data_IF_260339029733
#
_entry.id   IF_260339029733
#
_cell.length_a   1.000
_cell.length_b   1.000
_cell.length_c   1.000
_cell.angle_alpha   90.00
_cell.angle_beta   90.00
_cell.angle_gamma   90.00
#
_symmetry.space_group_name_H-M   'P 1'
#
loop_
_entity.id
_entity.type
_entity.pdbx_description
1 polymer ?
#
# COMPACT_ATOMS: atom_id res chain seq x y z
N UNK A 1 14.80 -25.88 -22.40
CA UNK A 1 14.32 -24.68 -22.99
C UNK A 1 14.34 -24.33 -21.21
N UNK A 2 14.85 -22.90 -20.90
CA UNK A 2 14.36 -22.62 -19.35
C UNK A 2 13.25 -22.07 -19.45
N UNK A 3 12.35 -22.16 -18.92
CA UNK A 3 11.00 -21.38 -18.67
C UNK A 3 11.35 -19.68 -18.81
N UNK A 4 10.95 -19.01 -19.86
CA UNK A 4 11.03 -17.33 -19.79
C UNK A 4 10.00 -17.19 -18.72
N UNK A 5 9.50 -18.01 -17.67
CA UNK A 5 8.43 -17.43 -16.94
C UNK A 5 9.01 -16.08 -15.98
N UNK A 6 8.43 -14.79 -16.44
CA UNK A 6 8.62 -13.50 -15.49
C UNK A 6 8.57 -13.98 -13.95
N UNK A 7 9.57 -13.43 -13.88
CA UNK A 7 9.98 -13.53 -11.82
C UNK A 7 8.52 -13.12 -11.63
N UNK A 8 8.25 -14.01 -10.17
CA UNK A 8 6.63 -13.58 -9.16
C UNK A 8 6.90 -12.14 -9.17
N UNK A 9 6.16 -10.89 -9.42
CA UNK A 9 6.72 -10.00 -8.37
C UNK A 9 6.52 -10.13 -7.16
N UNK A 10 6.90 -9.61 -5.84
CA UNK A 10 6.97 -9.63 -5.40
C UNK A 10 6.17 -9.39 -4.31
N UNK A 11 5.96 -10.31 -3.26
CA UNK A 11 4.05 -9.95 -2.54
C UNK A 11 4.11 -8.95 -2.49
N UNK A 12 2.62 -7.83 -2.76
CA UNK A 12 2.65 -6.40 -2.48
C UNK A 12 3.23 -5.97 -0.97
N UNK A 13 2.58 -6.89 0.09
CA UNK A 13 2.64 -6.10 1.14
C UNK A 13 4.25 -6.12 1.25
N UNK A 14 4.91 -7.27 1.23
CA UNK A 14 6.46 -7.19 1.75
C UNK A 14 7.25 -6.55 0.99
N UNK A 15 6.47 -5.68 -0.42
CA UNK A 15 7.07 -5.03 -1.65
C UNK A 15 6.80 -3.63 -0.46
N UNK A 16 5.50 -3.28 -0.38
CA UNK A 16 5.45 -1.81 0.30
C UNK A 16 5.83 -1.66 1.46
N UNK A 17 5.87 -2.74 2.41
CA UNK A 17 6.71 -2.81 3.95
C UNK A 17 8.14 -2.28 3.64
N UNK A 18 8.96 -2.91 2.64
CA UNK A 18 9.98 -2.28 2.32
C UNK A 18 10.08 -0.75 2.01
N UNK A 19 9.51 -0.57 0.80
CA UNK A 19 8.89 0.94 0.86
C UNK A 19 9.10 2.05 1.87
N UNK A 20 8.22 1.84 2.20
CA UNK A 20 7.88 2.49 3.88
C UNK A 20 8.96 2.35 5.07
N UNK A 21 10.04 1.09 5.21
CA UNK A 21 10.69 1.14 5.86
C UNK A 21 12.10 2.03 5.34
N UNK A 22 12.39 2.09 4.02
CA UNK A 22 13.04 2.73 3.57
C UNK A 22 12.90 4.45 3.75
N UNK A 23 11.54 4.64 3.63
CA UNK A 23 11.24 6.03 3.94
C UNK A 23 11.75 6.49 5.08
N UNK A 24 11.30 5.67 6.48
CA UNK A 24 11.58 5.31 7.72
C UNK A 24 13.22 5.43 7.84
N UNK A 25 13.68 4.62 7.44
CA UNK A 25 15.31 5.01 7.42
C UNK A 25 15.97 6.22 6.89
N UNK A 26 15.33 6.71 5.78
CA UNK A 26 15.23 8.31 5.37
C UNK A 26 15.37 9.25 5.92
N UNK A 27 14.19 8.80 6.97
CA UNK A 27 13.70 10.01 8.03
C UNK A 27 12.69 10.98 7.35
N UNK A 28 12.23 10.09 6.19
CA UNK A 28 10.78 11.12 5.53
C UNK A 28 9.75 10.61 6.18
N UNK A 29 9.35 9.83 6.80
CA UNK A 29 8.26 9.64 7.20
C UNK A 29 8.42 9.12 8.86
N UNK A 30 7.55 8.96 9.84
CA UNK A 30 7.62 8.17 11.15
C UNK A 30 7.94 7.05 11.20
N UNK A 31 8.59 6.86 12.32
CA UNK A 31 8.95 4.91 12.39
C UNK A 31 7.93 4.08 13.02
N UNK A 32 7.12 5.26 13.75
CA UNK A 32 5.56 4.05 13.90
C UNK A 32 4.74 4.53 12.88
N UNK A 33 4.54 4.50 11.37
CA UNK A 33 4.16 4.52 10.76
C UNK A 33 4.55 2.64 10.16
N UNK A 34 5.32 2.31 10.13
CA UNK A 34 5.92 1.10 9.86
C UNK A 34 5.62 0.40 10.96
N UNK A 35 5.29 0.32 11.83
CA UNK A 35 4.67 -0.65 12.66
C UNK A 35 3.49 -0.41 12.99
N UNK A 36 2.94 0.62 12.74
CA UNK A 36 1.04 0.27 12.29
C UNK A 36 0.13 -0.60 11.02
N UNK A 37 1.56 -0.42 10.48
CA UNK A 37 1.27 -1.13 8.91
C UNK A 37 1.87 -2.84 9.18
N UNK A 38 2.68 -2.62 9.70
CA UNK A 38 3.05 -4.55 9.86
C UNK A 38 1.94 -4.76 11.24
N UNK A 39 1.15 -4.27 12.06
CA UNK A 39 0.31 -4.88 12.47
C UNK A 39 -1.16 -4.72 12.20
N UNK A 40 -1.46 -3.71 11.07
CA UNK A 40 -2.60 -4.00 10.17
C UNK A 40 -2.48 -4.99 9.57
N UNK A 41 -1.39 -5.18 8.62
CA UNK A 41 -0.90 -6.57 8.01
C UNK A 41 -1.20 -7.63 8.71
N UNK A 42 -0.34 -7.81 9.88
CA UNK A 42 -1.01 -9.10 10.93
C UNK A 42 -2.30 -9.32 10.94
N UNK A 43 -3.33 -8.07 11.29
CA UNK A 43 -4.56 -8.08 12.16
C UNK A 43 -5.06 -8.67 10.75
N UNK A 44 -5.20 -8.60 9.70
CA UNK A 44 -5.72 -8.94 8.73
C UNK A 44 -5.57 -10.57 8.15
N UNK A 45 -4.32 -11.32 9.09
CA UNK A 45 -4.16 -12.65 8.59
C UNK A 45 -4.76 -13.42 8.88
N UNK A 46 -6.21 -13.98 8.04
CA UNK A 46 -6.41 -15.10 7.84
C UNK A 46 -7.35 -15.47 6.44
N UNK A 47 -7.17 -14.15 5.59
CA UNK A 47 -8.26 -14.26 4.05
C UNK A 47 -7.17 -14.42 3.45
N UNK A 48 -7.93 -15.05 1.66
CA UNK A 48 -6.99 -15.02 1.03
C UNK A 48 -6.67 -13.82 -0.04
N UNK A 49 -5.84 -13.58 -0.84
CA UNK A 49 -5.23 -12.53 -0.98
C UNK A 49 -5.86 -11.20 -2.05
N UNK A 50 -7.51 -11.25 -2.05
CA UNK A 50 -8.25 -10.59 -2.27
C UNK A 50 -8.59 -9.31 -1.42
N UNK A 51 -8.71 -10.32 -0.13
CA UNK A 51 -8.67 -9.31 1.45
C UNK A 51 -7.49 -8.10 1.23
N UNK A 52 -6.37 -8.84 0.71
CA UNK A 52 -5.24 -7.44 1.30
C UNK A 52 -5.05 -6.83 0.26
N UNK A 53 -5.45 -6.60 -1.26
CA UNK A 53 -5.87 -5.48 -2.05
C UNK A 53 -7.76 -4.49 -1.59
N UNK A 54 -8.13 -5.30 -0.83
CA UNK A 54 -9.34 -4.68 0.10
C UNK A 54 -8.75 -3.69 0.93
N UNK A 55 -7.52 -4.59 1.73
CA UNK A 55 -7.06 -3.87 3.16
C UNK A 55 -6.46 -2.56 2.84
N UNK A 56 -5.52 -2.72 1.86
CA UNK A 56 -4.77 -1.36 1.02
C UNK A 56 -5.52 -0.39 0.44
N UNK A 57 -6.62 -0.39 -0.16
CA UNK A 57 -7.48 0.36 -0.86
C UNK A 57 -8.47 0.90 0.70
N UNK A 58 -8.64 0.49 1.56
CA UNK A 58 -8.97 0.76 2.49
C UNK A 58 -8.82 1.69 3.56
N UNK A 59 -7.41 0.71 4.04
CA UNK A 59 -6.62 1.96 4.53
C UNK A 59 -6.05 3.30 3.66
N UNK A 60 -6.21 2.96 2.60
CA UNK A 60 -5.55 4.02 2.19
C UNK A 60 -6.63 5.38 2.32
N UNK A 61 -7.71 4.73 1.83
CA UNK A 61 -9.29 5.48 1.66
C UNK A 61 -9.44 6.39 3.54
N UNK A 62 -9.33 5.30 4.25
CA UNK A 62 -9.12 6.15 5.32
C UNK A 62 -8.37 7.51 5.90
N UNK A 63 -6.97 6.81 5.62
CA UNK A 63 -6.53 8.11 5.72
C UNK A 63 -6.15 9.07 4.67
N UNK A 64 -6.58 8.87 3.42
CA UNK A 64 -6.62 10.18 2.71
C UNK A 64 -8.14 10.53 2.57
N UNK A 65 -9.31 10.18 3.62
CA UNK A 65 -10.42 11.10 3.53
C UNK A 65 -11.42 10.62 2.23
N UNK A 66 -10.81 9.87 1.55
CA UNK A 66 -11.45 9.11 0.25
C UNK A 66 -13.10 8.26 1.22
N UNK A 67 -14.51 9.06 0.58
CA UNK A 67 -15.92 8.40 1.13
C UNK A 67 -15.73 6.88 0.90
N UNK A 68 -15.92 5.93 2.06
CA UNK A 68 -16.11 4.43 1.92
C UNK A 68 -16.69 4.18 0.01
N UNK A 69 -17.81 4.33 0.03
CA UNK A 69 -18.60 4.42 -1.40
C UNK A 69 -17.60 4.07 -2.59
N UNK A 70 -16.89 5.48 -2.73
CA UNK A 70 -15.75 5.63 -3.62
C UNK A 70 -14.55 4.66 -3.30
N UNK A 71 -14.33 4.55 -2.77
CA UNK A 71 -13.68 3.17 -2.01
C UNK A 71 -13.46 1.73 -2.41
N UNK A 72 -14.95 1.75 -2.04
CA UNK A 72 -15.35 0.28 -2.64
C UNK A 72 -15.97 0.33 -3.89
N UNK A 73 -16.15 1.58 -4.71
CA UNK A 73 -16.84 1.26 -6.32
C UNK A 73 -15.44 0.86 -6.99
N UNK A 74 -14.38 1.60 -6.52
CA UNK A 74 -12.80 1.71 -7.34
C UNK A 74 -12.13 0.13 -6.80
N UNK A 75 -12.45 -0.71 -5.73
CA UNK A 75 -11.96 -2.24 -5.54
C UNK A 75 -13.30 -3.01 -6.69
N UNK A 76 -14.54 -2.90 -6.51
CA UNK A 76 -15.43 -3.14 -7.73
C UNK A 76 -15.15 -2.99 -9.36
N UNK A 77 -14.76 -1.72 -9.36
CA UNK A 77 -13.57 -1.54 -11.14
C UNK A 77 -12.14 -2.37 -10.86
N UNK A 78 -11.36 -2.52 -9.85
CA UNK A 78 -10.05 -3.07 -10.35
C UNK A 78 -10.74 -4.69 -10.10
N UNK A 79 -11.66 -5.45 -9.82
CA UNK A 79 -11.88 -7.05 -9.88
C UNK A 79 -12.08 -7.04 -11.42
N UNK A 80 -12.89 -6.23 -12.34
CA UNK A 80 -12.76 -7.05 -13.68
C UNK A 80 -11.16 -7.22 -14.33
N UNK A 81 -10.17 -6.46 -13.86
CA UNK A 81 -9.16 -6.26 -14.79
C UNK A 81 -8.02 -7.72 -14.05
N UNK A 82 -7.56 -8.16 -14.84
CA UNK A 82 -6.49 -9.33 -14.54
C UNK A 82 -5.89 -9.16 -13.22
N UNK A 83 -5.17 -9.61 -12.58
CA UNK A 83 -4.24 -10.17 -11.51
C UNK A 83 -3.43 -9.29 -11.57
N UNK A 84 -2.64 -9.03 -12.86
CA UNK A 84 -1.40 -8.16 -12.66
C UNK A 84 -2.08 -6.93 -12.52
N UNK A 85 -2.97 -6.25 -13.58
CA UNK A 85 -3.21 -5.04 -13.89
C UNK A 85 -3.60 -4.28 -12.29
N UNK A 86 -4.36 -5.28 -11.44
CA UNK A 86 -4.83 -4.93 -10.20
C UNK A 86 -3.38 -4.54 -8.81
N UNK A 87 -3.04 -5.58 -9.56
CA UNK A 87 -1.43 -5.71 -8.38
C UNK A 87 -0.68 -4.20 -8.96
N UNK A 88 -0.33 -3.63 -10.38
CA UNK A 88 0.19 -2.57 -10.82
C UNK A 88 -0.13 -1.50 -10.59
N UNK A 89 -1.71 -1.16 -10.37
CA UNK A 89 -2.12 0.02 -9.89
C UNK A 89 -2.91 0.21 -8.43
N UNK A 90 -2.65 -1.10 -7.60
CA UNK A 90 -2.39 -0.91 -6.17
C UNK A 90 -0.88 -0.31 -5.82
N UNK A 91 -0.12 -0.91 -6.04
CA UNK A 91 1.53 -0.36 -6.19
C UNK A 91 1.38 1.13 -6.53
N UNK A 92 0.71 1.57 -7.68
CA UNK A 92 0.72 2.71 -7.96
C UNK A 92 -0.21 3.66 -6.89
N UNK A 93 -1.40 3.70 -6.33
CA UNK A 93 -2.16 3.80 -5.52
C UNK A 93 -1.57 4.20 -3.91
N UNK A 94 -0.55 2.94 -3.75
CA UNK A 94 0.42 3.00 -2.07
C UNK A 94 1.57 3.75 -2.34
N UNK A 95 2.11 4.53 -3.52
CA UNK A 95 3.43 4.98 -3.96
C UNK A 95 3.07 6.47 -4.02
N UNK A 96 1.33 6.71 -4.33
CA UNK A 96 1.09 8.27 -4.10
C UNK A 96 0.45 8.46 -2.32
N UNK A 97 -0.05 7.62 -1.55
CA UNK A 97 -0.36 7.96 -0.46
C UNK A 97 0.87 7.71 0.14
N UNK A 98 2.18 7.18 0.03
CA UNK A 98 3.65 7.09 0.94
C UNK A 98 4.11 8.81 0.77
N UNK A 99 4.10 9.16 -0.73
CA UNK A 99 4.35 10.37 -1.26
C UNK A 99 3.62 11.57 -0.43
N UNK A 100 2.32 11.16 -0.25
CA UNK A 100 1.40 12.13 0.38
C UNK A 100 1.93 12.35 2.05
N UNK A 101 2.49 11.19 2.81
CA UNK A 101 2.60 10.90 4.27
C UNK A 101 4.07 11.46 4.24
N UNK A 102 5.18 11.51 3.52
CA UNK A 102 6.37 11.95 3.31
C UNK A 102 5.94 13.89 3.25
N UNK A 103 4.67 14.19 2.62
CA UNK A 103 4.52 15.57 2.32
C UNK A 103 4.16 16.31 4.05
N UNK A 104 3.38 15.01 4.67
CA UNK A 104 2.39 15.25 5.66
C UNK A 104 3.55 15.60 6.78
N UNK A 105 4.28 14.60 6.79
CA UNK A 105 5.87 14.31 7.60
C UNK A 105 6.78 15.67 7.55
N UNK A 106 7.09 16.13 6.67
CA UNK A 106 7.99 17.50 6.24
C UNK A 106 6.95 18.51 6.82
N UNK A 107 5.58 19.01 6.66
CA UNK A 107 4.81 19.84 6.94
C UNK A 107 4.67 19.93 8.55
N UNK A 108 4.84 18.72 9.56
CA UNK A 108 4.90 18.35 10.49
C UNK A 108 6.06 18.85 11.51
N UNK A 109 6.96 18.82 10.90
CA UNK A 109 8.40 18.91 11.60
C UNK A 109 8.45 19.91 11.53
N UNK A 110 9.26 21.02 11.99
CA UNK A 110 9.89 22.29 11.35
C UNK A 110 10.81 22.27 10.67
N UNK A 111 11.32 22.01 10.01
CA UNK A 111 13.12 22.45 9.35
C UNK A 111 13.91 22.67 10.51
N UNK A 112 14.66 21.54 10.57
CA UNK A 112 16.32 21.76 11.40
C UNK A 112 17.01 22.22 10.95
#
# INVERSE_FOLDING_TARGET
MADDMPEPLEDLEYWFLRRVARAVEAGEVSVDLLTELQAGIEGAGEGPQKELYALGVKEVAERVEIPQERAEAMLAALQVHPPMIRELVMRLILELWLADERMKYRHREPPT
#
